data_IF_263638526670
#
_entry.id   IF_263638526670
#
_cell.length_a   1.000
_cell.length_b   1.000
_cell.length_c   1.000
_cell.angle_alpha   90.00
_cell.angle_beta   90.00
_cell.angle_gamma   90.00
#
_symmetry.space_group_name_H-M   'P 1'
#
loop_
_entity.id
_entity.type
_entity.pdbx_description
1 polymer ?
#
# COMPACT_ATOMS: atom_id res chain seq x y z
N UNK A 1 18.33 13.69 -6.60
CA UNK A 1 17.44 13.44 -5.11
C UNK A 1 18.39 13.06 -3.98
N UNK A 2 19.94 11.76 -4.66
CA UNK A 2 20.66 11.45 -3.59
C UNK A 2 21.45 12.64 -2.83
N UNK A 3 21.91 13.74 -3.72
CA UNK A 3 22.85 14.54 -2.65
C UNK A 3 22.15 15.77 -2.06
N UNK A 4 20.52 15.67 -1.67
CA UNK A 4 19.86 17.05 -0.75
C UNK A 4 19.15 16.71 0.04
N UNK A 5 19.65 15.40 0.90
CA UNK A 5 18.39 14.65 1.74
C UNK A 5 18.79 15.42 3.12
N UNK A 6 17.56 16.37 3.76
CA UNK A 6 17.72 17.09 4.62
C UNK A 6 18.34 16.32 6.01
N UNK A 7 18.33 15.65 6.55
CA UNK A 7 18.41 14.55 7.40
C UNK A 7 20.27 14.44 7.38
N UNK A 8 21.09 14.45 6.28
CA UNK A 8 22.62 14.24 5.88
C UNK A 8 23.05 15.77 6.50
N UNK A 9 22.47 16.95 6.03
CA UNK A 9 23.06 18.43 6.44
C UNK A 9 22.43 18.37 7.88
N UNK A 10 21.52 18.09 8.44
CA UNK A 10 21.49 17.89 9.94
C UNK A 10 22.55 17.27 10.78
N UNK A 11 22.77 16.07 10.32
CA UNK A 11 24.05 15.00 10.67
C UNK A 11 25.20 15.72 10.43
N UNK A 12 25.78 16.12 9.67
CA UNK A 12 26.81 17.01 9.70
C UNK A 12 27.36 18.16 10.12
N UNK A 13 26.02 18.76 10.08
CA UNK A 13 25.83 19.78 11.22
C UNK A 13 25.86 19.70 12.73
N UNK A 14 25.17 18.62 13.07
CA UNK A 14 25.37 18.42 14.68
C UNK A 14 26.70 17.72 15.14
N UNK A 15 27.22 16.92 13.55
CA UNK A 15 28.87 16.26 14.12
C UNK A 15 29.86 17.60 14.50
N UNK A 16 29.93 18.79 14.10
CA UNK A 16 30.38 19.62 14.05
C UNK A 16 30.35 20.36 14.92
N UNK A 17 28.90 20.45 15.29
CA UNK A 17 28.56 21.37 17.49
C UNK A 17 29.13 20.31 17.78
N UNK A 18 29.16 18.81 17.89
CA UNK A 18 29.31 17.73 18.77
C UNK A 18 30.64 18.08 19.12
N UNK A 19 31.84 18.31 18.01
CA UNK A 19 33.07 18.37 18.29
C UNK A 19 33.30 20.07 18.62
N UNK A 20 33.06 20.51 18.63
CA UNK A 20 32.77 22.07 19.56
C UNK A 20 32.52 22.22 20.55
N UNK A 21 31.51 21.42 20.68
CA UNK A 21 30.88 21.21 22.51
C UNK A 21 31.55 20.51 22.89
N UNK A 22 32.66 19.56 22.64
CA UNK A 22 33.60 18.38 23.22
C UNK A 22 34.83 19.19 23.78
N UNK A 23 34.86 20.10 22.58
CA UNK A 23 36.43 20.97 22.67
C UNK A 23 36.28 21.73 23.83
N UNK A 24 35.32 22.62 23.70
CA UNK A 24 34.99 23.43 25.04
C UNK A 24 34.66 23.21 26.31
N UNK A 25 34.13 21.45 26.48
CA UNK A 25 33.87 20.95 27.35
C UNK A 25 35.09 20.44 28.10
N UNK A 26 36.75 20.16 27.71
CA UNK A 26 37.18 19.74 27.86
C UNK A 26 38.22 20.87 28.01
N UNK A 27 38.16 21.78 27.64
CA UNK A 27 39.11 23.09 28.22
C UNK A 27 38.39 23.48 29.58
N UNK A 28 36.68 23.50 29.88
CA UNK A 28 36.10 23.89 30.69
C UNK A 28 36.68 22.58 32.19
N UNK A 29 36.90 21.42 31.86
CA UNK A 29 37.46 20.45 32.72
C UNK A 29 38.95 21.28 33.35
N UNK A 30 39.61 21.35 32.34
CA UNK A 30 40.39 21.72 32.93
C UNK A 30 41.30 23.10 33.93
N UNK A 31 39.82 23.75 33.92
CA UNK A 31 39.36 25.12 34.42
C UNK A 31 38.80 24.67 36.33
N UNK A 32 38.42 23.30 36.26
CA UNK A 32 37.84 22.74 37.36
C UNK A 32 38.72 22.43 38.21
N UNK A 33 38.72 22.57 39.99
CA UNK A 33 39.29 22.82 40.93
C UNK A 33 39.92 21.04 41.47
N UNK A 34 40.74 20.93 40.91
CA UNK A 34 41.69 19.88 40.66
C UNK A 34 42.21 18.82 41.71
N UNK A 35 42.54 17.29 41.94
CA UNK A 35 43.04 17.49 42.89
C UNK A 35 44.06 18.05 44.01
N UNK A 36 45.12 18.04 43.10
CA UNK A 36 46.07 19.44 43.81
C UNK A 36 45.31 20.42 44.57
N UNK A 37 44.26 21.05 44.09
CA UNK A 37 43.62 22.31 44.68
C UNK A 37 42.83 22.26 45.88
N UNK A 38 42.37 20.59 46.09
CA UNK A 38 41.72 19.53 46.78
C UNK A 38 42.41 19.31 47.89
N UNK A 39 43.59 18.81 47.91
CA UNK A 39 44.54 18.44 48.89
C UNK A 39 45.09 19.76 49.24
N UNK A 40 45.52 21.04 48.66
CA UNK A 40 45.85 22.11 49.49
C UNK A 40 44.53 22.31 50.40
N UNK A 41 43.38 22.29 50.35
CA UNK A 41 42.21 22.57 51.44
C UNK A 41 42.65 21.80 52.50
N UNK A 42 42.66 20.16 52.34
CA UNK A 42 43.10 19.61 53.68
C UNK A 42 43.90 19.57 54.13
N UNK A 43 45.21 20.18 53.27
CA UNK A 43 46.41 20.38 53.97
C UNK A 43 46.36 21.41 55.21
N UNK A 44 45.66 22.55 54.37
CA UNK A 44 45.04 23.93 54.77
C UNK A 44 44.59 23.66 56.45
N UNK A 45 43.61 22.43 56.34
CA UNK A 45 42.93 22.50 57.34
C UNK A 45 43.60 21.46 58.60
N UNK A 46 44.18 20.79 58.28
CA UNK A 46 45.01 19.85 59.20
C UNK A 46 46.10 20.75 59.85
N UNK A 47 46.71 22.11 59.36
CA UNK A 47 47.35 23.05 59.70
C UNK A 47 46.47 23.89 61.08
N UNK A 48 45.36 23.44 61.28
CA UNK A 48 44.51 25.03 62.35
C UNK A 48 44.61 24.01 63.39
N UNK A 49 44.77 24.73 64.09
CA UNK A 49 44.37 24.48 65.62
C UNK A 49 42.96 24.50 65.76
N UNK A 50 42.38 22.67 66.44
CA UNK A 50 41.27 22.92 66.74
C UNK A 50 40.60 22.25 68.07
N UNK A 51 42.05 22.13 68.71
CA UNK A 51 41.61 21.54 70.34
C UNK A 51 42.74 22.23 71.12
N UNK A 52 42.58 22.16 72.60
CA UNK A 52 43.42 22.36 73.24
C UNK A 52 44.18 23.93 73.20
N UNK A 53 42.92 24.93 73.13
CA UNK A 53 43.21 26.40 72.94
C UNK A 53 43.78 26.71 74.58
N UNK A 54 44.44 28.15 74.62
CA UNK A 54 45.08 28.36 76.02
C UNK A 54 44.34 29.95 75.98
N UNK A 55 44.31 30.63 74.94
CA UNK A 55 43.28 32.03 75.14
C UNK A 55 42.51 32.20 74.11
N UNK A 56 41.48 32.71 74.53
CA UNK A 56 39.76 33.23 73.79
C UNK A 56 40.65 33.68 72.08
N UNK A 57 41.77 34.63 72.27
CA UNK A 57 42.35 34.90 70.99
C UNK A 57 42.65 33.85 69.72
N UNK A 58 42.82 32.73 70.64
CA UNK A 58 44.01 31.74 69.75
C UNK A 58 42.25 31.16 69.36
N UNK A 59 41.63 30.47 69.56
CA UNK A 59 40.14 30.00 69.23
C UNK A 59 39.20 31.09 68.10
N UNK A 60 39.47 32.29 68.54
CA UNK A 60 38.52 33.42 67.36
C UNK A 60 39.68 33.56 66.34
N UNK A 61 41.20 33.31 66.39
CA UNK A 61 41.38 32.89 65.05
C UNK A 61 41.65 31.50 64.38
N UNK A 62 41.71 30.96 65.17
CA UNK A 62 41.26 29.24 64.51
C UNK A 62 39.98 29.26 63.69
N UNK A 63 38.95 29.81 64.48
CA UNK A 63 37.34 29.57 63.99
C UNK A 63 37.40 30.61 62.92
N UNK A 64 38.29 31.70 62.44
CA UNK A 64 38.10 32.99 61.59
C UNK A 64 39.04 31.50 60.23
N UNK A 65 40.01 31.04 60.73
CA UNK A 65 40.60 30.80 59.90
C UNK A 65 40.09 28.86 59.03
N UNK A 66 39.09 28.22 59.80
CA UNK A 66 38.46 27.09 59.57
C UNK A 66 36.77 27.91 58.74
N UNK A 67 36.40 29.24 59.03
CA UNK A 67 35.02 29.37 58.17
C UNK A 67 36.01 29.97 56.52
N UNK A 68 37.28 30.79 56.92
CA UNK A 68 37.57 30.66 55.66
C UNK A 68 38.20 29.75 54.53
N UNK A 69 38.37 28.43 55.34
CA UNK A 69 38.70 26.80 54.74
C UNK A 69 37.39 26.64 53.83
N UNK A 70 36.09 26.42 55.24
CA UNK A 70 34.58 26.81 54.47
C UNK A 70 34.49 27.12 53.37
N UNK A 71 34.34 28.68 53.09
CA UNK A 71 34.01 29.71 52.14
C UNK A 71 34.83 29.20 51.02
N UNK A 72 35.96 29.15 51.10
CA UNK A 72 36.84 28.26 49.66
C UNK A 72 36.52 27.16 49.34
N UNK A 73 36.07 25.90 50.19
CA UNK A 73 35.45 24.77 49.85
C UNK A 73 34.47 24.87 49.11
N UNK A 74 33.13 25.69 49.94
CA UNK A 74 31.85 26.21 49.22
C UNK A 74 31.90 26.96 48.06
N UNK A 75 33.12 28.37 47.66
CA UNK A 75 33.54 28.36 46.18
C UNK A 75 33.32 27.63 45.39
N UNK A 76 34.46 26.41 45.53
CA UNK A 76 35.06 25.76 44.75
C UNK A 76 33.34 24.50 44.58
N UNK A 77 32.92 24.27 45.90
CA UNK A 77 32.01 23.35 45.48
C UNK A 77 30.77 23.68 44.52
N UNK A 78 30.68 25.18 44.88
CA UNK A 78 29.68 25.82 43.75
C UNK A 78 29.95 26.12 42.47
N UNK A 79 31.13 26.24 42.27
CA UNK A 79 31.86 26.24 40.77
C UNK A 79 31.42 24.50 40.04
N UNK A 80 32.12 23.81 40.53
CA UNK A 80 31.79 22.09 40.31
C UNK A 80 30.03 21.85 40.04
N UNK A 81 29.00 22.41 41.22
CA UNK A 81 28.26 22.68 40.93
C UNK A 81 27.40 22.78 39.45
N UNK A 82 28.06 24.29 39.57
CA UNK A 82 27.00 25.07 38.45
C UNK A 82 27.84 24.43 36.75
N UNK A 83 29.29 23.70 36.78
CA UNK A 83 29.77 23.11 35.12
C UNK A 83 28.66 21.54 35.14
N UNK A 84 28.67 21.20 36.26
CA UNK A 84 27.42 20.02 36.50
C UNK A 84 25.97 19.92 36.08
N UNK A 85 25.38 21.37 36.31
CA UNK A 85 24.12 21.61 35.99
C UNK A 85 24.42 21.92 33.95
N UNK A 86 25.23 22.95 33.72
CA UNK A 86 25.25 23.44 32.43
C UNK A 86 25.90 21.36 31.53
N UNK A 87 26.56 21.11 32.42
CA UNK A 87 26.73 19.92 31.58
C UNK A 87 25.17 18.84 31.10
N UNK A 88 24.84 18.44 32.07
CA UNK A 88 23.23 17.91 32.14
C UNK A 88 22.50 18.69 30.76
N UNK A 89 22.33 20.43 31.17
CA UNK A 89 21.58 20.80 30.07
C UNK A 89 22.17 20.99 28.63
N UNK A 90 23.68 20.59 28.35
CA UNK A 90 23.87 20.46 27.22
C UNK A 90 24.21 19.29 26.87
N UNK A 91 23.52 18.04 27.33
CA UNK A 91 23.73 16.48 27.27
C UNK A 91 22.16 16.70 26.87
N UNK A 92 21.66 17.05 27.20
CA UNK A 92 19.79 17.20 26.94
C UNK A 92 19.81 17.82 25.75
N UNK A 93 20.53 18.85 25.27
CA UNK A 93 20.26 19.71 24.20
C UNK A 93 20.61 18.32 22.98
N UNK A 94 22.17 18.16 23.38
CA UNK A 94 22.48 17.28 22.09
C UNK A 94 21.75 15.51 21.77
N UNK A 95 21.14 15.56 23.03
CA UNK A 95 19.95 14.29 22.28
C UNK A 95 18.45 14.54 22.30
N UNK A 96 18.33 15.88 22.30
CA UNK A 96 16.86 16.44 21.65
C UNK A 96 17.42 16.42 20.03
N UNK A 97 18.57 17.22 19.78
CA UNK A 97 18.74 17.61 18.35
C UNK A 97 19.32 15.82 18.03
N UNK A 98 19.56 15.27 18.38
CA UNK A 98 19.70 13.82 17.90
C UNK A 98 18.20 13.41 17.46
N UNK A 99 17.25 13.55 18.84
CA UNK A 99 15.97 13.02 18.40
C UNK A 99 15.13 13.84 17.24
N UNK A 100 15.50 15.09 16.62
CA UNK A 100 15.68 15.51 15.69
C UNK A 100 15.31 15.21 14.35
N UNK A 101 16.90 14.75 14.28
CA UNK A 101 17.41 13.68 13.37
C UNK A 101 16.85 12.77 12.85
N UNK A 102 16.69 11.53 13.75
CA UNK A 102 15.72 10.76 13.78
C UNK A 102 14.25 11.16 13.02
N UNK A 103 13.92 11.84 13.18
CA UNK A 103 12.69 12.20 12.76
C UNK A 103 12.38 12.69 11.24
N UNK A 104 13.64 13.52 11.20
CA UNK A 104 13.88 14.09 9.74
C UNK A 104 14.12 12.71 8.87
N UNK A 105 14.91 11.99 9.40
CA UNK A 105 15.02 10.73 8.34
C UNK A 105 13.94 9.90 8.04
N UNK A 106 13.20 9.71 9.09
CA UNK A 106 12.09 9.06 8.72
C UNK A 106 10.85 10.06 7.43
N UNK A 107 10.84 11.29 7.88
CA UNK A 107 10.22 12.16 6.86
C UNK A 107 10.85 12.11 5.24
N UNK A 108 11.99 12.36 5.44
CA UNK A 108 12.80 11.73 4.03
C UNK A 108 12.48 10.96 3.43
N UNK A 109 12.59 9.35 4.14
CA UNK A 109 12.38 8.59 3.33
C UNK A 109 10.40 8.34 2.41
N UNK A 110 9.63 8.86 3.51
CA UNK A 110 8.25 9.35 3.05
C UNK A 110 7.90 10.17 1.90
N UNK A 111 8.81 11.41 1.87
CA UNK A 111 9.05 12.27 0.75
C UNK A 111 9.37 11.73 -0.58
N UNK A 112 10.19 11.02 -0.45
CA UNK A 112 10.24 9.92 -1.47
C UNK A 112 9.39 9.23 -1.87
N UNK A 113 9.09 8.40 -1.13
CA UNK A 113 7.38 7.43 -1.61
C UNK A 113 6.20 8.23 -1.91
N UNK A 114 6.41 9.28 -2.17
CA UNK A 114 5.56 10.22 -2.28
C UNK A 114 5.45 10.28 -3.89
N UNK A 115 6.60 10.53 -4.60
CA UNK A 115 7.01 10.64 -5.48
C UNK A 115 7.17 9.06 -7.03
N UNK A 116 6.96 8.27 -5.64
CA UNK A 116 6.46 6.76 -6.82
C UNK A 116 5.26 6.36 -6.43
N UNK A 117 4.03 7.64 -6.89
CA UNK A 117 2.69 7.56 -6.57
C UNK A 117 2.22 6.77 -7.94
N UNK A 118 1.76 5.96 -7.90
CA UNK A 118 0.77 5.30 -9.28
C UNK A 118 0.10 6.29 -9.99
N UNK A 119 -0.01 6.23 -10.77
CA UNK A 119 -1.07 6.69 -12.01
C UNK A 119 -2.17 5.73 -11.68
N UNK A 120 -3.31 6.26 -11.78
CA UNK A 120 -4.71 5.19 -11.72
C UNK A 120 -4.62 4.64 -12.92
N UNK A 121 -4.48 3.39 -13.29
CA UNK A 121 -5.03 2.66 -14.20
C UNK A 121 -6.54 2.23 -14.69
N UNK A 122 -7.21 2.98 -15.16
CA UNK A 122 -8.44 2.18 -15.19
C UNK A 122 -8.61 1.35 -16.50
N UNK A 123 -9.41 0.30 -15.57
CA UNK A 123 -9.61 -1.09 -15.96
C UNK A 123 -10.47 -1.29 -17.16
N UNK A 124 -11.27 -0.70 -17.18
CA UNK A 124 -12.23 -0.66 -19.09
C UNK A 124 -11.83 0.39 -20.18
N UNK A 125 -10.73 1.48 -19.76
CA UNK A 125 -9.93 1.41 -21.35
C UNK A 125 -8.73 0.05 -21.15
N UNK A 126 -8.65 -0.31 -20.45
CA UNK A 126 -7.34 -1.20 -20.65
C UNK A 126 -8.40 -2.66 -21.65
N UNK A 127 -9.51 -2.94 -20.89
CA UNK A 127 -10.64 -4.23 -21.30
C UNK A 127 -10.86 -3.74 -22.96
N UNK A 128 -11.41 -2.42 -23.55
CA UNK A 128 -11.73 -2.06 -24.60
C UNK A 128 -10.29 -1.35 -25.52
N UNK A 129 -9.28 -1.28 -25.09
CA UNK A 129 -7.89 -1.59 -25.99
C UNK A 129 -7.30 -3.61 -26.57
N UNK A 130 -7.67 -4.08 -25.18
CA UNK A 130 -7.38 -5.42 -25.50
C UNK A 130 -8.21 -6.34 -26.56
N UNK A 131 -8.98 -5.99 -26.15
CA UNK A 131 -10.20 -7.07 -26.64
C UNK A 131 -11.35 -6.47 -27.96
N UNK A 132 -11.05 -4.96 -28.33
CA UNK A 132 -11.64 -4.02 -29.19
C UNK A 132 -11.03 -5.07 -30.10
N UNK A 133 -9.66 -5.22 -30.40
CA UNK A 133 -9.49 -5.24 -31.73
C UNK A 133 -9.79 -6.99 -32.01
N UNK A 134 -9.59 -7.83 -31.15
CA UNK A 134 -9.66 -9.35 -30.64
C UNK A 134 -10.89 -8.97 -31.25
N UNK A 135 -12.43 -8.70 -30.55
CA UNK A 135 -13.57 -8.69 -31.46
C UNK A 135 -13.96 -7.80 -32.99
N UNK A 136 -13.05 -7.08 -33.16
CA UNK A 136 -13.37 -6.02 -34.40
C UNK A 136 -13.77 -7.48 -35.74
N UNK A 137 -13.28 -8.36 -35.94
CA UNK A 137 -13.77 -9.20 -37.14
C UNK A 137 -15.02 -9.81 -36.96
N UNK A 138 -15.30 -10.26 -35.79
CA UNK A 138 -16.38 -10.77 -34.91
C UNK A 138 -17.71 -9.46 -35.16
N UNK A 139 -16.98 -8.32 -34.35
CA UNK A 139 -18.13 -7.19 -34.88
C UNK A 139 -18.48 -7.13 -36.32
N UNK A 140 -17.43 -7.33 -37.24
CA UNK A 140 -17.98 -7.06 -38.53
C UNK A 140 -18.91 -8.33 -39.31
N UNK A 141 -18.48 -9.42 -38.53
CA UNK A 141 -19.20 -10.58 -39.31
C UNK A 141 -20.93 -10.49 -38.70
N UNK A 142 -20.87 -9.66 -37.38
CA UNK A 142 -22.40 -9.53 -36.67
C UNK A 142 -23.05 -8.45 -37.55
N UNK A 143 -22.47 -7.38 -37.78
CA UNK A 143 -23.06 -6.55 -38.75
C UNK A 143 -23.23 -6.70 -40.19
N UNK A 144 -22.31 -7.65 -40.89
CA UNK A 144 -22.92 -8.26 -41.81
C UNK A 144 -24.21 -8.96 -42.25
N UNK A 145 -24.19 -9.84 -40.74
CA UNK A 145 -25.03 -10.52 -40.95
C UNK A 145 -26.92 -9.95 -40.53
N UNK A 146 -26.53 -9.03 -39.40
CA UNK A 146 -27.43 -8.04 -39.28
C UNK A 146 -27.87 -7.20 -40.26
N UNK A 147 -26.76 -6.85 -41.54
CA UNK A 147 -27.54 -6.21 -43.18
C UNK A 147 -28.38 -7.09 -43.94
N UNK A 148 -27.31 -8.35 -43.35
CA UNK A 148 -28.34 -9.26 -44.49
C UNK A 148 -29.93 -10.00 -43.92
N UNK A 149 -29.99 -9.71 -42.63
CA UNK A 149 -31.15 -9.90 -42.23
C UNK A 149 -32.08 -8.80 -42.54
N UNK A 150 -31.48 -7.43 -42.41
CA UNK A 150 -32.28 -6.39 -42.41
C UNK A 150 -32.69 -6.07 -44.28
N UNK A 151 -31.89 -6.68 -45.22
CA UNK A 151 -32.23 -6.73 -46.44
C UNK A 151 -33.69 -7.69 -46.75
N UNK A 152 -33.21 -8.96 -45.88
CA UNK A 152 -34.49 -9.89 -45.96
C UNK A 152 -35.82 -9.69 -44.93
N UNK A 153 -35.69 -8.50 -44.03
CA UNK A 153 -36.83 -9.03 -42.98
C UNK A 153 -37.88 -8.02 -44.04
N UNK A 154 -39.29 -8.28 -44.15
CA UNK A 154 -40.31 -7.69 -44.82
C UNK A 154 -40.28 -6.01 -44.44
N UNK A 155 -41.17 -5.46 -45.56
CA UNK A 155 -40.31 -4.01 -45.47
C UNK A 155 -41.78 -3.03 -44.25
N UNK A 156 -42.62 -3.52 -43.86
CA UNK A 156 -43.29 -3.50 -42.87
C UNK A 156 -42.91 -3.44 -41.77
N UNK A 157 -41.99 -4.19 -41.40
CA UNK A 157 -41.23 -4.20 -39.75
C UNK A 157 -39.56 -3.02 -40.31
N UNK A 158 -38.99 -2.68 -41.03
CA UNK A 158 -38.28 -1.67 -41.21
C UNK A 158 -38.50 -0.02 -41.20
N UNK A 159 -39.52 -0.15 -41.58
CA UNK A 159 -40.21 1.52 -41.85
C UNK A 159 -41.15 2.03 -39.96
N UNK A 160 -40.65 1.37 -39.17
CA UNK A 160 -40.82 2.67 -37.91
C UNK A 160 -39.80 3.49 -37.25
N UNK A 161 -39.37 4.56 -37.56
CA UNK A 161 -38.56 5.55 -37.18
C UNK A 161 -37.64 6.24 -37.93
N UNK A 162 -38.00 5.96 -39.08
CA UNK A 162 -37.60 7.48 -40.45
C UNK A 162 -38.99 8.27 -40.41
N UNK A 163 -38.75 9.60 -40.02
CA UNK A 163 -39.42 10.66 -40.08
C UNK A 163 -40.19 10.59 -41.19
N UNK A 164 -41.29 10.69 -42.15
CA UNK A 164 -41.65 10.91 -43.23
C UNK A 164 -40.69 11.90 -43.76
N UNK A 165 -40.60 11.81 -44.81
CA UNK A 165 -39.83 13.21 -45.58
C UNK A 165 -41.26 13.31 -47.10
N UNK A 166 -41.89 14.32 -46.53
CA UNK A 166 -42.71 14.72 -47.18
C UNK A 166 -42.35 15.61 -48.60
N UNK A 167 -41.96 14.18 -49.30
CA UNK A 167 -41.59 14.18 -50.71
C UNK A 167 -41.87 13.04 -51.54
N UNK A 168 -42.66 12.48 -51.39
CA UNK A 168 -43.58 11.57 -52.34
C UNK A 168 -44.94 11.98 -52.47
N UNK A 169 -44.93 13.45 -53.01
CA UNK A 169 -46.62 13.74 -53.29
C UNK A 169 -46.62 12.84 -54.80
N UNK A 170 -47.17 11.92 -55.01
CA UNK A 170 -48.49 11.44 -55.43
C UNK A 170 -48.36 11.29 -57.16
N UNK A 171 -47.52 10.69 -57.19
CA UNK A 171 -48.00 9.98 -58.84
C UNK A 171 -49.30 8.58 -58.46
N UNK A 172 -50.39 9.02 -58.80
CA UNK A 172 -51.29 8.28 -58.77
C UNK A 172 -51.56 6.75 -59.66
N UNK A 173 -50.47 5.91 -58.95
CA UNK A 173 -50.26 4.41 -59.54
C UNK A 173 -51.59 4.04 -59.12
N UNK A 174 -52.14 3.17 -59.77
CA UNK A 174 -53.37 2.94 -60.18
C UNK A 174 -53.16 1.81 -58.90
N UNK A 175 -53.97 1.80 -57.85
CA UNK A 175 -54.48 0.98 -56.48
C UNK A 175 -53.70 -0.01 -56.84
N UNK A 176 -52.88 -0.61 -56.24
CA UNK A 176 -51.99 -2.27 -56.82
C UNK A 176 -53.45 -2.79 -56.19
N UNK A 177 -53.73 -4.09 -57.10
CA UNK A 177 -55.21 -4.76 -57.26
C UNK A 177 -54.71 -5.89 -55.77
N UNK A 178 -55.93 -5.30 -55.02
CA UNK A 178 -55.39 -5.94 -53.59
C UNK A 178 -55.10 -7.70 -54.00
N UNK A 179 -53.98 -7.92 -53.45
CA UNK A 179 -53.09 -9.02 -53.39
C UNK A 179 -54.29 -10.63 -52.68
N UNK A 180 -54.96 -11.33 -53.41
CA UNK A 180 -56.16 -11.78 -52.89
C UNK A 180 -55.56 -12.46 -52.15
N UNK A 181 -56.53 -12.48 -50.34
CA UNK A 181 -55.97 -12.78 -49.24
C UNK A 181 -56.45 -14.61 -49.64
N UNK A 182 -55.47 -15.05 -49.92
CA UNK A 182 -55.65 -16.97 -49.43
C UNK A 182 -55.98 -17.55 -48.23
N UNK A 183 -57.08 -17.74 -48.07
CA UNK A 183 -57.88 -18.22 -46.95
C UNK A 183 -57.81 -19.64 -47.25
N UNK A 184 -57.06 -20.59 -46.55
CA UNK A 184 -57.28 -21.68 -46.03
C UNK A 184 -58.25 -22.06 -45.93
N UNK A 185 -59.08 -22.56 -46.38
CA UNK A 185 -60.32 -23.40 -45.74
C UNK A 185 -60.25 -24.89 -45.21
N UNK A 186 -59.35 -25.16 -43.90
CA UNK A 186 -59.73 -26.12 -43.34
C UNK A 186 -60.51 -26.52 -42.40
N UNK A 187 -60.36 -27.88 -42.33
CA UNK A 187 -61.35 -28.34 -40.72
C UNK A 187 -60.09 -28.67 -39.77
N UNK A 188 -61.18 -28.00 -38.45
CA UNK A 188 -60.61 -28.55 -36.84
C UNK A 188 -59.61 -29.37 -37.17
N UNK A 189 -58.08 -29.75 -37.04
CA UNK A 189 -57.68 -30.93 -36.88
C UNK A 189 -57.04 -31.63 -38.63
N UNK A 190 -57.09 -30.89 -39.35
CA UNK A 190 -56.83 -31.37 -41.02
C UNK A 190 -55.05 -30.76 -40.94
N UNK A 191 -55.25 -31.95 -41.86
CA UNK A 191 -53.46 -31.79 -42.83
C UNK A 191 -53.48 -30.24 -43.01
N UNK A 192 -52.40 -29.60 -42.72
CA UNK A 192 -51.98 -28.10 -43.44
C UNK A 192 -50.98 -28.98 -44.86
N UNK A 193 -50.98 -28.56 -45.58
CA UNK A 193 -50.47 -28.30 -46.85
C UNK A 193 -49.25 -29.00 -46.75
N UNK A 194 -48.13 -28.79 -46.15
CA UNK A 194 -46.94 -29.12 -45.79
C UNK A 194 -46.76 -29.70 -44.74
N UNK A 195 -46.27 -30.68 -43.82
CA UNK A 195 -45.98 -31.01 -42.95
C UNK A 195 -44.75 -32.02 -42.50
N UNK A 196 -43.50 -31.86 -42.38
CA UNK A 196 -42.64 -32.98 -42.30
C UNK A 196 -42.56 -32.48 -40.62
N UNK A 197 -42.86 -34.25 -40.04
CA UNK A 197 -43.13 -34.27 -39.02
C UNK A 197 -41.59 -34.41 -38.06
N UNK A 198 -40.48 -35.04 -38.57
CA UNK A 198 -39.77 -35.21 -38.35
C UNK A 198 -38.41 -35.47 -39.07
N UNK A 199 -37.46 -34.81 -39.16
CA UNK A 199 -35.82 -34.73 -39.72
C UNK A 199 -35.02 -34.98 -39.47
N UNK A 200 -34.59 -36.41 -39.02
CA UNK A 200 -33.08 -37.05 -38.24
C UNK A 200 -31.72 -36.60 -38.75
N UNK A 201 -30.62 -35.97 -38.33
CA UNK A 201 -30.08 -35.85 -38.51
C UNK A 201 -28.77 -36.21 -37.89
N UNK A 202 -27.79 -36.80 -38.48
CA UNK A 202 -26.39 -37.85 -38.25
C UNK A 202 -24.91 -37.73 -38.38
N UNK A 203 -24.50 -37.21 -38.03
CA UNK A 203 -22.72 -37.65 -38.67
C UNK A 203 -21.70 -38.13 -38.34
N UNK A 204 -21.01 -38.85 -38.63
CA UNK A 204 -19.77 -39.17 -37.86
C UNK A 204 -18.28 -38.94 -38.07
N UNK A 205 -17.15 -38.76 -37.10
CA UNK A 205 -16.31 -38.32 -37.37
C UNK A 205 -15.07 -39.17 -38.22
N UNK A 206 -14.34 -38.37 -38.78
CA UNK A 206 -13.43 -39.11 -39.91
C UNK A 206 -13.89 -38.92 -41.08
N UNK A 207 -15.18 -38.98 -41.51
CA UNK A 207 -15.55 -38.90 -42.99
C UNK A 207 -15.28 -37.86 -43.87
N UNK A 208 -15.06 -36.74 -43.15
CA UNK A 208 -14.26 -35.37 -43.71
C UNK A 208 -13.11 -34.85 -43.05
N UNK A 209 -12.53 -33.98 -42.90
CA UNK A 209 -11.77 -33.14 -41.98
C UNK A 209 -12.63 -32.71 -40.78
N UNK A 210 -13.10 -32.52 -41.29
CA UNK A 210 -14.27 -31.32 -40.25
C UNK A 210 -15.17 -32.01 -39.61
N UNK A 211 -15.61 -33.59 -40.35
CA UNK A 211 -16.59 -34.21 -39.68
C UNK A 211 -16.63 -34.23 -38.18
N UNK A 212 -17.61 -33.95 -37.68
CA UNK A 212 -18.27 -34.64 -36.35
C UNK A 212 -19.41 -35.77 -35.69
N UNK A 213 -19.04 -36.21 -34.47
CA UNK A 213 -19.88 -37.00 -34.22
C UNK A 213 -21.18 -35.92 -33.77
N UNK A 214 -22.33 -36.15 -34.78
CA UNK A 214 -23.13 -35.15 -34.58
C UNK A 214 -24.89 -36.06 -34.46
N UNK A 215 -25.38 -35.97 -33.88
CA UNK A 215 -27.15 -36.59 -33.92
C UNK A 215 -27.53 -35.33 -33.02
N UNK A 216 -29.03 -35.14 -33.93
CA UNK A 216 -30.45 -34.16 -33.78
C UNK A 216 -31.33 -34.52 -34.58
N UNK A 217 -32.30 -34.14 -34.39
CA UNK A 217 -33.18 -33.66 -35.24
C UNK A 217 -34.36 -32.46 -35.24
N UNK A 218 -35.26 -32.13 -36.34
CA UNK A 218 -35.42 -31.15 -36.25
C UNK A 218 -37.20 -31.74 -36.42
N UNK A 219 -38.23 -31.02 -35.75
CA UNK A 219 -39.51 -31.33 -35.43
C UNK A 219 -40.26 -30.84 -36.17
N UNK A 220 -41.68 -30.87 -36.78
CA UNK A 220 -42.79 -30.39 -36.59
C UNK A 220 -42.61 -28.54 -38.21
N UNK A 221 -41.93 -29.12 -39.01
CA UNK A 221 -41.86 -27.74 -40.09
C UNK A 221 -42.99 -28.23 -40.92
N UNK A 222 -43.63 -27.07 -41.07
CA UNK A 222 -44.96 -27.08 -41.59
C UNK A 222 -45.89 -25.67 -42.16
N UNK A 223 -46.36 -25.63 -42.89
CA UNK A 223 -47.19 -24.31 -43.67
C UNK A 223 -47.58 -24.28 -42.60
N UNK A 224 -48.54 -24.58 -41.54
CA UNK A 224 -49.29 -23.62 -40.47
C UNK A 224 -49.00 -24.81 -39.36
N UNK A 225 -48.41 -23.34 -38.65
CA UNK A 225 -48.59 -24.48 -36.96
C UNK A 225 -49.78 -24.75 -36.13
N UNK A 226 -50.06 -23.37 -36.47
CA UNK A 226 -51.34 -22.98 -35.69
C UNK A 226 -52.96 -23.96 -35.71
N UNK A 227 -52.71 -24.92 -36.93
CA UNK A 227 -53.52 -25.79 -37.73
C UNK A 227 -52.75 -27.25 -36.78
N UNK A 228 -51.52 -27.52 -36.55
CA UNK A 228 -50.74 -28.65 -36.23
C UNK A 228 -50.61 -28.79 -34.58
N UNK A 229 -50.57 -27.01 -34.51
CA UNK A 229 -50.85 -26.82 -32.63
C UNK A 229 -49.54 -27.02 -31.70
N UNK A 230 -48.55 -27.26 -32.84
CA UNK A 230 -46.94 -27.48 -32.11
C UNK A 230 -45.99 -26.45 -32.88
N UNK A 231 -45.28 -26.09 -32.01
CA UNK A 231 -43.93 -25.37 -32.54
C UNK A 231 -42.82 -26.13 -33.70
N UNK A 232 -41.73 -25.64 -34.01
CA UNK A 232 -40.56 -26.17 -34.87
C UNK A 232 -40.12 -25.92 -34.34
N UNK A 233 -39.03 -27.26 -33.62
CA UNK A 233 -37.97 -27.44 -32.87
C UNK A 233 -36.79 -28.40 -33.70
N UNK A 234 -35.47 -27.49 -33.42
CA UNK A 234 -34.51 -28.29 -33.96
C UNK A 234 -33.38 -28.46 -32.90
N UNK A 235 -32.77 -29.16 -32.72
CA UNK A 235 -31.92 -29.91 -31.24
C UNK A 235 -30.81 -30.96 -32.29
N UNK A 236 -29.34 -30.32 -32.11
CA UNK A 236 -28.61 -30.98 -32.78
C UNK A 236 -27.07 -30.43 -31.53
N UNK A 237 -26.73 -32.17 -31.07
CA UNK A 237 -25.40 -32.24 -30.42
C UNK A 237 -24.64 -32.89 -30.60
N UNK A 238 -23.44 -32.76 -30.17
CA UNK A 238 -22.38 -33.65 -30.41
C UNK A 238 -20.90 -32.88 -29.94
N UNK A 239 -20.17 -33.86 -30.86
CA UNK A 239 -18.35 -33.50 -31.06
C UNK A 239 -17.77 -33.48 -32.43
N UNK A 240 -17.03 -32.58 -32.73
CA UNK A 240 -15.51 -32.18 -33.75
C UNK A 240 -14.58 -32.22 -33.37
N UNK A 241 -13.81 -33.74 -33.13
CA UNK A 241 -12.99 -34.17 -32.24
C UNK A 241 -11.61 -33.27 -33.07
N UNK A 242 -11.60 -33.62 -34.45
CA UNK A 242 -10.25 -32.83 -35.44
C UNK A 242 -10.53 -31.11 -35.59
N UNK A 243 -11.47 -31.09 -34.83
CA UNK A 243 -11.06 -29.20 -34.35
C UNK A 243 -10.90 -28.90 -33.28
N UNK A 244 -11.12 -29.84 -32.41
CA UNK A 244 -11.00 -29.67 -30.57
C UNK A 244 -12.10 -29.28 -30.13
N UNK A 245 -13.43 -29.42 -30.69
CA UNK A 245 -14.68 -28.97 -30.39
C UNK A 245 -15.56 -30.03 -29.56
N UNK A 246 -15.99 -29.66 -28.09
CA UNK A 246 -16.36 -30.70 -27.56
C UNK A 246 -17.73 -30.24 -27.05
N UNK A 247 -18.82 -30.82 -26.78
CA UNK A 247 -20.26 -30.56 -26.29
C UNK A 247 -21.04 -29.37 -27.35
N UNK A 248 -20.93 -29.74 -28.51
CA UNK A 248 -21.60 -28.98 -28.92
C UNK A 248 -23.02 -29.00 -29.08
N UNK A 249 -23.86 -27.71 -28.90
CA UNK A 249 -25.73 -27.95 -28.89
C UNK A 249 -25.97 -26.80 -28.98
N UNK A 250 -26.74 -27.68 -30.48
CA UNK A 250 -27.48 -26.11 -31.08
C UNK A 250 -29.59 -26.21 -30.40
N UNK A 251 -30.25 -25.92 -30.02
CA UNK A 251 -31.59 -25.85 -29.73
C UNK A 251 -32.21 -24.80 -30.26
N UNK A 252 -33.29 -24.66 -31.34
CA UNK A 252 -34.06 -23.72 -31.94
C UNK A 252 -35.36 -24.18 -31.86
N UNK A 253 -36.34 -22.93 -31.50
CA UNK A 253 -37.57 -23.13 -31.30
C UNK A 253 -38.39 -21.93 -31.87
N UNK A 254 -39.08 -22.02 -33.07
CA UNK A 254 -39.94 -21.60 -33.79
C UNK A 254 -41.54 -21.84 -33.62
N UNK A 255 -41.64 -20.67 -32.59
CA UNK A 255 -43.41 -20.70 -32.23
C UNK A 255 -43.95 -19.60 -33.09
N UNK A 256 -45.16 -19.54 -34.27
CA UNK A 256 -45.92 -18.77 -34.66
C UNK A 256 -47.61 -18.96 -34.28
N UNK A 257 -47.62 -20.02 -33.40
CA UNK A 257 -49.12 -20.08 -33.41
C UNK A 257 -49.43 -18.97 -32.16
N UNK A 258 -49.07 -18.03 -31.65
CA UNK A 258 -49.33 -17.02 -31.19
C UNK A 258 -49.32 -15.56 -32.19
N UNK A 259 -49.87 -14.34 -32.00
CA UNK A 259 -50.19 -13.13 -32.60
C UNK A 259 -48.72 -12.75 -33.23
N UNK A 260 -47.61 -12.73 -31.85
CA UNK A 260 -46.41 -12.80 -32.09
C UNK A 260 -45.52 -13.71 -32.53
N UNK A 261 -44.52 -13.54 -33.63
CA UNK A 261 -43.54 -15.01 -33.39
C UNK A 261 -42.69 -15.60 -32.54
N UNK A 262 -42.59 -15.89 -32.06
CA UNK A 262 -41.42 -16.51 -31.02
C UNK A 262 -40.40 -17.26 -31.44
N UNK A 263 -38.91 -16.99 -31.75
CA UNK A 263 -37.68 -17.74 -31.82
C UNK A 263 -36.94 -18.00 -30.54
N UNK A 264 -36.78 -18.96 -29.89
CA UNK A 264 -35.82 -19.13 -28.74
C UNK A 264 -34.76 -20.00 -29.87
N UNK A 265 -33.39 -18.93 -29.14
CA UNK A 265 -32.07 -20.21 -29.69
C UNK A 265 -31.52 -20.24 -28.50
N UNK A 266 -30.65 -21.62 -28.46
CA UNK A 266 -29.65 -21.68 -27.59
C UNK A 266 -28.48 -22.33 -27.88
N UNK A 267 -26.99 -21.96 -28.21
CA UNK A 267 -25.93 -22.39 -28.96
C UNK A 267 -25.11 -22.51 -27.85
N UNK A 268 -24.08 -24.01 -27.71
CA UNK A 268 -23.30 -24.07 -26.48
C UNK A 268 -22.63 -24.60 -27.49
N UNK A 269 -20.82 -24.95 -26.14
CA UNK A 269 -19.72 -25.17 -26.82
C UNK A 269 -19.11 -25.43 -25.53
N UNK A 270 -19.18 -26.85 -24.79
CA UNK A 270 -18.34 -27.47 -23.56
C UNK A 270 -16.81 -26.91 -23.56
N UNK A 271 -16.25 -27.07 -25.10
CA UNK A 271 -14.88 -27.10 -25.03
C UNK A 271 -14.35 -26.62 -26.53
N UNK A 272 -13.39 -26.10 -26.97
CA UNK A 272 -12.88 -25.62 -27.72
C UNK A 272 -11.31 -25.22 -27.77
N UNK A 273 -10.52 -25.70 -28.41
CA UNK A 273 -9.27 -25.13 -28.39
C UNK A 273 -8.68 -23.89 -28.97
N UNK A 274 -7.92 -23.18 -28.38
CA UNK A 274 -7.47 -21.89 -28.83
C UNK A 274 -6.05 -21.81 -29.29
N UNK A 275 -5.49 -21.76 -30.54
CA UNK A 275 -4.00 -21.30 -30.68
C UNK A 275 -3.21 -20.50 -31.33
N UNK A 276 -2.56 -19.79 -30.92
CA UNK A 276 -1.86 -19.05 -31.44
C UNK A 276 -3.08 -17.80 -31.73
N UNK A 277 -3.31 -16.80 -31.03
CA UNK A 277 -4.55 -15.64 -31.04
C UNK A 277 -3.71 -14.30 -30.20
N UNK A 278 -3.26 -13.44 -31.00
CA UNK A 278 -3.17 -11.78 -30.87
C UNK A 278 -4.26 -11.47 -30.18
N UNK A 279 -3.64 -10.42 -29.09
CA UNK A 279 -4.65 -9.69 -28.10
C UNK A 279 -4.50 -8.60 -28.25
N UNK A 280 -2.66 -8.10 -28.60
CA UNK A 280 -2.02 -6.85 -28.56
C UNK A 280 -0.83 -7.63 -29.31
N UNK A 281 -0.68 -6.67 -30.61
CA UNK A 281 0.47 -6.63 -31.31
C UNK A 281 0.79 -5.11 -31.82
N UNK A 282 2.05 -4.64 -31.14
CA UNK A 282 2.63 -3.25 -31.50
C UNK A 282 3.79 -3.62 -31.48
N UNK A 283 4.74 -2.49 -31.75
CA UNK A 283 6.16 -2.63 -31.78
C UNK A 283 6.77 -2.75 -30.62
N UNK A 284 6.49 -2.47 -29.81
CA UNK A 284 6.69 -2.49 -28.13
C UNK A 284 5.88 -3.26 -26.88
N UNK A 285 4.89 -4.33 -27.37
CA UNK A 285 4.49 -4.91 -26.53
C UNK A 285 3.56 -5.93 -27.25
N UNK A 286 3.69 -7.14 -27.16
CA UNK A 286 3.11 -8.51 -27.84
C UNK A 286 2.53 -9.15 -26.90
N UNK A 287 1.25 -9.64 -26.92
CA UNK A 287 0.62 -10.34 -26.07
C UNK A 287 -0.69 -11.22 -26.81
N UNK A 288 -0.38 -12.67 -26.39
CA UNK A 288 -0.97 -13.51 -27.37
C UNK A 288 -1.80 -14.87 -25.91
N UNK A 289 -2.53 -15.33 -26.89
CA UNK A 289 -3.01 -16.30 -26.30
C UNK A 289 -2.49 -17.68 -27.02
N UNK A 290 -0.77 -18.17 -26.93
CA UNK A 290 -0.23 -18.99 -27.47
C UNK A 290 -1.55 -20.40 -27.84
N UNK A 291 -2.15 -21.03 -26.15
CA UNK A 291 -3.08 -21.75 -26.48
C UNK A 291 -4.04 -21.45 -25.29
N UNK A 292 -4.86 -21.73 -25.18
CA UNK A 292 -6.51 -21.89 -24.61
C UNK A 292 -7.31 -22.51 -24.60
N UNK A 293 -7.64 -23.00 -23.52
CA UNK A 293 -9.32 -23.65 -23.93
C UNK A 293 -10.76 -22.94 -23.58
N UNK A 294 -11.36 -22.85 -24.39
CA UNK A 294 -12.46 -21.93 -24.28
C UNK A 294 -13.92 -22.66 -24.40
N UNK A 295 -15.06 -22.21 -23.68
CA UNK A 295 -16.23 -22.26 -23.56
C UNK A 295 -16.99 -21.35 -23.65
N UNK A 296 -17.97 -21.87 -24.56
CA UNK A 296 -18.70 -20.53 -25.29
C UNK A 296 -20.22 -21.04 -25.21
N UNK A 297 -21.17 -19.77 -24.87
CA UNK A 297 -22.81 -20.23 -24.70
C UNK A 297 -23.34 -18.88 -25.15
N UNK A 298 -24.15 -19.12 -25.96
CA UNK A 298 -25.13 -17.98 -26.26
C UNK A 298 -26.82 -18.85 -26.26
N UNK A 299 -27.58 -17.51 -25.54
CA UNK A 299 -28.72 -18.05 -25.79
C UNK A 299 -29.70 -16.40 -26.10
N UNK A 300 -30.71 -16.69 -26.74
CA UNK A 300 -31.52 -15.26 -26.50
C UNK A 300 -33.32 -15.57 -27.41
N UNK A 301 -33.72 -14.45 -27.33
CA UNK A 301 -35.14 -14.72 -28.45
C UNK A 301 -35.29 -13.73 -29.73
N UNK A 302 -35.75 -14.08 -30.55
CA UNK A 302 -36.49 -12.81 -31.58
C UNK A 302 -38.04 -12.70 -31.56
N UNK A 303 -38.68 -11.71 -31.13
CA UNK A 303 -40.39 -11.57 -30.81
C UNK A 303 -40.52 -10.75 -31.71
N UNK A 304 -41.54 -11.28 -32.71
CA UNK A 304 -42.32 -10.20 -33.31
C UNK A 304 -41.19 -10.03 -34.79
N UNK A 305 -40.38 -10.83 -35.49
CA UNK A 305 -39.23 -10.80 -35.87
C UNK A 305 -38.87 -9.40 -36.16
N UNK A 306 -38.61 -8.81 -34.91
CA UNK A 306 -38.36 -7.80 -34.08
C UNK A 306 -37.37 -7.21 -33.12
N UNK A 307 -38.02 -7.42 -32.11
CA UNK A 307 -37.09 -7.53 -30.63
C UNK A 307 -36.46 -8.62 -30.48
N UNK A 308 -34.81 -8.41 -31.04
CA UNK A 308 -33.84 -9.63 -30.50
C UNK A 308 -33.41 -9.23 -29.37
N UNK A 309 -33.39 -10.27 -28.41
CA UNK A 309 -32.55 -10.22 -26.89
C UNK A 309 -31.83 -11.53 -27.26
N UNK A 310 -30.19 -11.23 -26.56
CA UNK A 310 -29.32 -12.22 -26.85
C UNK A 310 -28.10 -11.94 -25.35
N UNK A 311 -27.84 -13.19 -24.81
CA UNK A 311 -26.73 -12.95 -23.96
C UNK A 311 -25.72 -13.85 -24.80
N UNK A 312 -24.22 -13.51 -24.42
CA UNK A 312 -23.27 -14.29 -24.67
C UNK A 312 -22.35 -14.58 -23.77
N UNK A 313 -21.51 -15.47 -23.54
CA UNK A 313 -20.97 -15.59 -22.24
C UNK A 313 -20.27 -16.53 -23.11
N UNK A 314 -18.58 -16.21 -22.86
CA UNK A 314 -17.26 -17.09 -23.27
C UNK A 314 -16.22 -16.85 -22.15
N UNK A 315 -15.50 -18.15 -22.21
CA UNK A 315 -14.64 -18.21 -20.35
C UNK A 315 -13.49 -19.16 -21.32
N UNK A 316 -12.37 -18.79 -21.32
CA UNK A 316 -11.00 -18.88 -21.33
C UNK A 316 -10.29 -19.73 -20.11
N UNK A 317 -9.93 -20.63 -20.11
CA UNK A 317 -8.87 -21.90 -19.02
C UNK A 317 -7.78 -22.22 -19.84
N UNK A 318 -6.83 -22.74 -19.09
CA UNK A 318 -5.81 -23.04 -19.04
C UNK A 318 -4.83 -22.31 -19.91
N UNK A 319 -4.80 -21.08 -19.93
CA UNK A 319 -4.06 -20.25 -20.65
C UNK A 319 -2.59 -20.15 -20.68
N UNK A 320 -1.94 -20.72 -21.90
CA UNK A 320 -0.66 -20.08 -22.02
C UNK A 320 -0.63 -18.54 -23.00
N UNK A 321 -0.24 -17.77 -21.96
CA UNK A 321 0.18 -16.82 -22.21
C UNK A 321 1.59 -16.30 -22.99
N UNK A 322 1.78 -16.15 -24.14
CA UNK A 322 3.24 -15.55 -24.84
C UNK A 322 2.91 -14.00 -24.73
N UNK A 323 3.76 -13.35 -23.78
CA UNK A 323 3.99 -11.91 -23.58
C UNK A 323 5.52 -11.44 -23.24
N UNK A 324 5.68 -10.23 -23.99
CA UNK A 324 6.78 -9.63 -24.45
C UNK A 324 7.14 -8.56 -24.60
N UNK A 325 7.76 -7.39 -24.14
CA UNK A 325 7.92 -5.95 -24.22
C UNK A 325 9.56 -5.90 -24.75
N UNK A 326 9.78 -4.95 -25.77
CA UNK A 326 11.01 -4.14 -25.69
C UNK A 326 12.12 -3.46 -24.62
N UNK A 327 10.85 -3.17 -23.38
CA UNK A 327 11.46 -2.88 -22.28
C UNK A 327 11.57 -4.24 -20.81
N UNK A 328 12.76 -4.37 -20.55
CA UNK A 328 12.79 -6.00 -19.40
C UNK A 328 12.34 -5.44 -18.61
N UNK A 329 11.82 -4.25 -17.95
CA UNK A 329 10.74 -4.11 -16.61
C UNK A 329 9.44 -4.36 -16.63
N UNK A 330 9.30 -3.65 -17.96
CA UNK A 330 7.89 -3.80 -18.58
C UNK A 330 7.66 -5.07 -18.73
N UNK A 331 8.33 -6.19 -19.50
CA UNK A 331 8.54 -7.54 -19.68
C UNK A 331 8.06 -8.22 -18.57
N UNK A 332 9.11 -7.98 -17.65
CA UNK A 332 8.74 -8.76 -16.09
C UNK A 332 7.52 -8.52 -15.75
N UNK A 333 7.09 -7.02 -15.69
CA UNK A 333 6.11 -6.97 -14.90
C UNK A 333 4.63 -7.42 -15.98
N UNK A 334 4.57 -7.01 -16.72
CA UNK A 334 3.55 -8.01 -17.84
C UNK A 334 3.35 -9.27 -17.78
N UNK A 335 4.76 -10.27 -17.76
CA UNK A 335 4.73 -11.83 -17.40
C UNK A 335 3.67 -11.84 -16.14
N UNK A 336 4.11 -11.13 -15.16
CA UNK A 336 3.96 -11.37 -13.93
C UNK A 336 2.49 -11.05 -13.72
N UNK A 337 1.94 -9.79 -14.51
CA UNK A 337 0.46 -10.24 -14.51
C UNK A 337 -0.20 -11.34 -15.27
N UNK A 338 0.11 -11.54 -16.15
CA UNK A 338 -1.03 -12.60 -17.21
C UNK A 338 -0.67 -13.78 -16.18
N UNK A 339 0.52 -14.05 -15.89
CA UNK A 339 0.75 -15.17 -15.22
C UNK A 339 -0.06 -15.12 -13.75
N UNK A 340 -0.79 -14.34 -12.98
CA UNK A 340 -1.83 -13.96 -12.00
C UNK A 340 -3.50 -14.47 -12.50
N UNK A 341 -3.57 -14.36 -13.93
CA UNK A 341 -4.68 -14.53 -14.63
C UNK A 341 -5.14 -15.86 -15.20
N UNK A 342 -5.48 -16.90 -14.11
CA UNK A 342 -5.93 -18.70 -15.05
C UNK A 342 -7.34 -18.45 -15.59
N UNK A 343 -8.03 -17.36 -15.75
CA UNK A 343 -9.50 -17.36 -16.03
C UNK A 343 -9.53 -16.28 -16.98
N UNK A 344 -10.23 -16.16 -17.80
CA UNK A 344 -10.71 -14.72 -18.66
C UNK A 344 -11.53 -14.99 -19.28
N UNK A 345 -13.20 -14.19 -18.72
CA UNK A 345 -14.40 -14.00 -19.16
C UNK A 345 -14.42 -13.23 -19.92
N UNK A 346 -15.06 -13.74 -21.17
CA UNK A 346 -16.10 -12.50 -22.02
C UNK A 346 -17.33 -12.16 -22.12
N UNK A 347 -17.97 -11.59 -21.90
CA UNK A 347 -19.41 -11.81 -21.86
C UNK A 347 -19.95 -10.69 -22.90
N UNK A 348 -20.98 -10.72 -23.76
CA UNK A 348 -21.83 -9.47 -24.33
C UNK A 348 -23.47 -9.96 -24.11
N UNK A 349 -24.05 -9.13 -23.89
CA UNK A 349 -25.33 -8.86 -24.13
C UNK A 349 -26.37 -7.83 -24.97
N UNK A 350 -27.14 -7.70 -25.64
CA UNK A 350 -27.82 -7.29 -26.33
C UNK A 350 -29.45 -7.11 -26.63
N UNK A 351 -30.06 -6.19 -25.85
CA UNK A 351 -31.55 -6.21 -26.29
C UNK A 351 -32.15 -5.24 -27.11
N UNK A 352 -32.87 -5.29 -27.81
CA UNK A 352 -33.45 -4.23 -28.44
C UNK A 352 -34.10 -4.23 -29.66
N UNK A 353 -34.51 -3.30 -30.90
CA UNK A 353 -35.23 -3.49 -32.08
C UNK A 353 -34.35 -3.95 -33.30
N UNK A 354 -34.63 -4.62 -33.92
CA UNK A 354 -33.96 -4.51 -35.22
C UNK A 354 -34.35 -3.22 -36.18
N UNK A 355 -33.17 -2.77 -36.83
CA UNK A 355 -31.97 -3.48 -36.66
C UNK A 355 -30.83 -2.80 -35.43
N UNK A 356 -31.33 -1.72 -35.03
CA UNK A 356 -31.32 -1.05 -33.32
C UNK A 356 -30.85 -1.55 -32.34
N UNK A 357 -29.94 -2.92 -32.14
CA UNK A 357 -29.41 -3.77 -30.76
C UNK A 357 -28.42 -3.35 -29.87
N UNK A 358 -28.20 -2.74 -29.67
CA UNK A 358 -27.40 -2.10 -28.34
C UNK A 358 -26.24 -3.10 -27.77
N UNK A 359 -25.23 -3.16 -27.76
CA UNK A 359 -23.95 -4.20 -27.33
C UNK A 359 -23.52 -3.79 -25.87
N UNK A 360 -23.73 -4.03 -25.02
CA UNK A 360 -23.07 -4.14 -24.03
C UNK A 360 -21.84 -5.52 -23.56
N UNK A 361 -20.70 -4.65 -23.58
CA UNK A 361 -19.58 -6.18 -23.59
C UNK A 361 -18.89 -5.70 -22.39
N UNK A 362 -18.46 -6.83 -21.55
CA UNK A 362 -18.01 -7.21 -20.48
C UNK A 362 -16.58 -7.84 -20.16
N UNK A 363 -15.72 -7.60 -19.47
CA UNK A 363 -14.49 -8.83 -19.36
C UNK A 363 -13.79 -8.72 -17.98
N UNK A 364 -13.80 -9.78 -17.51
CA UNK A 364 -12.93 -9.70 -16.03
C UNK A 364 -11.34 -9.69 -16.63
N UNK A 365 -10.53 -9.41 -17.43
CA UNK A 365 -9.38 -9.25 -18.03
C UNK A 365 -9.01 -7.66 -17.43
N UNK A 366 -9.66 -6.67 -17.52
CA UNK A 366 -9.23 -5.26 -17.17
C UNK A 366 -9.27 -5.40 -15.79
N UNK A 367 -10.45 -5.53 -14.96
CA UNK A 367 -9.98 -5.31 -13.49
C UNK A 367 -8.73 -6.31 -12.63
N UNK A 368 -8.73 -7.60 -13.58
CA UNK A 368 -7.38 -8.47 -12.61
C UNK A 368 -6.22 -7.72 -13.66
N UNK A 369 -6.03 -7.57 -14.76
CA UNK A 369 -4.93 -6.64 -14.83
C UNK A 369 -4.93 -5.48 -14.56
N UNK A 370 -5.67 -4.36 -13.67
CA UNK A 370 -5.71 -3.55 -13.09
C UNK A 370 -4.47 -3.70 -11.66
N UNK A 371 -5.52 -4.89 -11.05
CA UNK A 371 -5.21 -5.67 -10.19
C UNK A 371 -3.94 -6.16 -9.78
N UNK A 372 -3.15 -6.62 -10.99
CA UNK A 372 -2.32 -6.95 -11.13
C UNK A 372 -1.18 -6.34 -11.39
N UNK A 373 -1.15 -4.81 -12.09
CA UNK A 373 -0.36 -4.08 -12.26
C UNK A 373 -0.16 -3.32 -10.85
N UNK A 374 -1.53 -3.12 -10.12
CA UNK A 374 -1.19 -2.63 -8.50
C UNK A 374 -0.30 -3.33 -7.35
N UNK A 375 -0.61 -4.83 -7.83
CA UNK A 375 0.10 -6.00 -7.23
C UNK A 375 1.45 -5.76 -7.51
N UNK A 376 2.16 -5.40 -8.72
CA UNK A 376 3.11 -5.31 -9.29
C UNK A 376 4.24 -4.16 -9.25
N UNK A 377 3.31 -2.78 -9.35
CA UNK A 377 3.87 -1.61 -8.87
C UNK A 377 4.18 -1.62 -7.53
N UNK A 378 3.09 -1.49 -6.52
CA UNK A 378 3.29 -2.01 -5.23
C UNK A 378 5.09 -2.90 -4.66
N UNK A 379 4.60 -3.84 -5.59
CA UNK A 379 5.73 -4.98 -5.16
C UNK A 379 7.13 -4.29 -5.29
N UNK A 380 7.21 -3.36 -6.76
CA UNK A 380 8.32 -2.60 -7.06
C UNK A 380 8.69 -1.46 -6.32
N UNK A 381 7.50 -1.17 -5.39
CA UNK A 381 7.84 0.38 -4.82
C UNK A 381 8.47 -0.15 -2.99
N UNK A 382 7.58 -1.01 -2.95
CA UNK A 382 8.49 -1.79 -1.68
C UNK A 382 10.04 -2.33 -1.89
N UNK A 383 10.14 -2.60 -2.95
CA UNK A 383 11.58 -3.10 -3.35
C UNK A 383 12.39 -1.58 -3.18
N UNK A 384 11.99 -0.42 -4.08
CA UNK A 384 12.39 0.59 -3.75
C UNK A 384 12.44 1.20 -2.46
N UNK A 385 11.32 0.96 -1.78
CA UNK A 385 11.42 1.91 -0.07
C UNK A 385 12.61 0.72 0.75
N UNK A 386 12.55 -0.72 0.50
CA UNK A 386 13.47 -1.62 0.83
C UNK A 386 15.61 -1.12 0.70
N UNK A 387 15.64 -0.58 -0.76
CA UNK A 387 17.03 -0.02 -0.65
C UNK A 387 16.94 1.37 -0.41
N UNK A 388 15.99 2.19 -0.18
CA UNK A 388 15.71 3.47 0.52
C UNK A 388 16.11 3.22 1.68
N UNK A 389 15.62 2.98 2.45
CA UNK A 389 15.74 2.37 4.04
C UNK A 389 16.93 1.84 3.92
N UNK A 390 17.48 0.73 3.50
CA UNK A 390 18.72 0.40 3.29
C UNK A 390 19.92 1.11 2.85
N UNK A 391 19.45 2.13 2.21
CA UNK A 391 20.84 3.45 1.98
C UNK A 391 20.67 4.09 2.64
N UNK A 392 20.23 4.58 3.71
CA UNK A 392 19.48 6.05 4.73
C UNK A 392 20.43 5.24 5.67
N UNK A 393 20.08 4.08 6.28
CA UNK A 393 20.53 3.05 7.20
C UNK A 393 22.06 3.24 7.16
N UNK A 394 22.78 2.90 6.07
CA UNK A 394 23.93 2.74 5.67
C UNK A 394 24.73 4.00 5.76
N UNK A 395 24.26 5.15 5.18
CA UNK A 395 24.67 6.46 5.00
C UNK A 395 24.76 7.39 6.48
N UNK A 396 23.28 6.88 6.83
CA UNK A 396 22.82 7.65 8.26
C UNK A 396 23.19 6.49 9.12
N UNK A 397 22.78 5.65 9.12
CA UNK A 397 23.42 4.95 10.46
C UNK A 397 24.88 5.03 10.75
N UNK A 398 25.53 4.92 10.34
CA UNK A 398 27.10 4.84 10.71
C UNK A 398 27.19 6.01 11.00
N UNK A 399 26.97 7.41 10.50
CA UNK A 399 27.22 8.84 11.33
C UNK A 399 26.73 9.34 12.79
N UNK A 400 25.25 8.10 12.82
CA UNK A 400 24.37 8.20 14.17
C UNK A 400 25.00 7.45 15.25
N UNK A 401 25.69 5.99 14.46
CA UNK A 401 26.30 5.58 15.74
C UNK A 401 27.05 6.32 16.36
N UNK A 402 28.34 7.11 15.16
CA UNK A 402 29.40 7.69 15.88
C UNK A 402 29.01 8.95 16.57
N UNK A 403 28.17 9.59 16.41
CA UNK A 403 27.34 10.84 17.28
C UNK A 403 27.00 9.96 18.50
N UNK A 404 26.09 9.13 18.67
CA UNK A 404 25.69 8.42 20.12
C UNK A 404 26.87 7.87 20.53
N UNK A 405 27.68 7.23 20.38
CA UNK A 405 29.03 6.79 20.92
C UNK A 405 30.26 7.99 21.63
N UNK A 406 30.23 9.00 20.99
CA UNK A 406 30.71 10.47 21.57
C UNK A 406 29.65 10.83 22.05
N UNK A 407 28.45 11.54 22.12
CA UNK A 407 27.50 11.77 23.51
C UNK A 407 27.83 10.78 24.69
N UNK A 408 27.88 9.54 24.56
CA UNK A 408 28.23 8.73 25.42
C UNK A 408 29.24 8.52 26.16
N UNK A 409 30.11 9.27 25.42
CA UNK A 409 31.74 9.03 25.67
C UNK A 409 31.90 10.40 26.43
N UNK A 410 31.30 11.52 25.95
CA UNK A 410 31.48 12.45 26.61
C UNK A 410 30.33 13.00 28.42
N UNK A 411 29.70 11.98 28.35
CA UNK A 411 28.49 11.65 29.76
C UNK A 411 29.26 10.70 30.23
N UNK A 412 30.14 10.15 29.56
CA UNK A 412 30.71 9.16 30.42
C UNK A 412 32.35 9.73 31.74
N UNK A 413 32.59 10.33 30.41
CA UNK A 413 34.26 11.16 30.59
C UNK A 413 34.01 12.06 31.71
N UNK A 414 32.84 12.60 31.71
CA UNK A 414 32.34 14.35 32.50
C UNK A 414 31.74 14.10 33.25
N UNK A 415 31.01 13.03 33.91
CA UNK A 415 30.02 12.83 34.74
C UNK A 415 30.63 12.17 36.05
N UNK A 416 32.12 11.43 35.64
CA UNK A 416 32.94 10.94 36.19
C UNK A 416 33.79 11.57 37.04
N UNK A 417 34.16 12.60 36.55
CA UNK A 417 35.49 13.52 36.95
C UNK A 417 34.45 14.31 37.66
N UNK A 418 33.49 15.01 37.28
CA UNK A 418 32.59 16.02 37.81
C UNK A 418 31.99 15.26 39.23
N UNK A 419 31.86 14.40 39.41
CA UNK A 419 31.44 13.55 40.51
C UNK A 419 32.65 13.11 41.69
N UNK A 420 33.33 12.69 41.00
CA UNK A 420 34.31 12.82 41.82
C UNK A 420 35.35 14.16 42.48
N UNK A 421 35.13 14.65 41.69
CA UNK A 421 35.45 16.35 41.91
C UNK A 421 34.73 16.83 43.26
N UNK A 422 33.38 16.66 43.13
CA UNK A 422 31.78 17.15 43.94
C UNK A 422 31.90 15.96 45.24
N UNK A 423 32.47 15.03 45.50
CA UNK A 423 32.49 13.85 46.82
C UNK A 423 33.51 14.06 47.50
N UNK A 424 34.88 14.74 46.59
CA UNK A 424 36.08 15.10 47.21
C UNK A 424 36.30 16.31 47.64
N UNK A 425 35.52 17.33 47.82
CA UNK A 425 34.56 18.70 48.47
C UNK A 425 33.74 18.72 49.15
N UNK A 426 33.14 17.93 49.15
CA UNK A 426 31.84 17.49 50.03
C UNK A 426 32.53 16.75 51.08
N UNK A 427 33.41 15.80 51.04
CA UNK A 427 34.42 15.04 52.20
C UNK A 427 34.84 16.30 53.01
N UNK A 428 35.82 17.05 52.49
CA UNK A 428 36.24 18.10 52.93
C UNK A 428 35.31 19.23 54.17
N UNK A 429 34.67 19.64 53.48
CA UNK A 429 33.25 20.70 53.85
C UNK A 429 32.92 19.77 55.02
N UNK A 430 32.57 18.85 55.45
CA UNK A 430 32.15 18.02 56.67
C UNK A 430 33.34 17.50 57.61
N UNK A 431 34.67 17.32 57.15
CA UNK A 431 35.78 18.14 57.72
C UNK A 431 35.62 18.78 58.80
N UNK A 432 35.84 19.93 58.06
CA UNK A 432 35.71 21.34 58.31
C UNK A 432 34.90 21.73 59.91
N UNK A 433 33.43 21.27 59.04
CA UNK A 433 32.35 21.30 59.97
C UNK A 433 32.67 20.68 61.18
N UNK A 434 33.00 19.34 61.33
CA UNK A 434 33.48 18.93 61.98
C UNK A 434 34.52 19.11 63.22
N UNK A 435 35.79 19.43 62.29
CA UNK A 435 36.64 20.45 63.51
C UNK A 435 36.24 21.78 63.96
N UNK A 436 35.00 22.98 63.26
CA UNK A 436 34.25 24.00 63.72
C UNK A 436 33.70 23.32 65.12
N UNK A 437 32.86 22.61 65.18
CA UNK A 437 32.08 21.47 66.04
C UNK A 437 32.62 20.81 67.58
N UNK A 438 34.11 20.46 66.83
CA UNK A 438 34.94 20.33 67.91
C UNK A 438 35.97 21.45 68.69
N UNK A 439 35.91 22.54 68.13
CA UNK A 439 36.75 23.49 68.32
C UNK A 439 35.60 24.16 69.00
N UNK A 440 34.00 24.43 68.63
CA UNK A 440 33.48 24.91 69.95
C UNK A 440 32.89 24.50 70.81
N UNK A 441 33.12 22.97 71.08
CA UNK A 441 33.09 22.21 72.29
C UNK A 441 34.08 22.36 73.42
N UNK A 442 35.25 22.04 72.64
CA UNK A 442 36.42 22.45 73.42
C UNK A 442 36.42 23.51 74.01
N UNK A 443 36.20 24.54 73.51
CA UNK A 443 35.86 26.12 73.84
C UNK A 443 34.98 26.13 75.32
N UNK A 444 33.53 25.50 75.51
CA UNK A 444 32.78 25.21 76.09
C UNK A 444 33.42 24.74 77.44
N UNK A 445 33.89 23.13 76.77
CA UNK A 445 34.35 22.79 78.23
C UNK A 445 35.09 23.59 78.83
N UNK A 446 36.42 24.21 78.36
CA UNK A 446 37.69 25.37 79.17
C UNK A 446 36.75 26.33 79.68
N UNK A 447 35.72 26.45 78.92
CA UNK A 447 35.14 28.11 79.66
C UNK A 447 34.50 27.79 80.57
N UNK A 448 33.75 26.15 80.70
CA UNK A 448 33.23 25.16 82.16
C UNK A 448 34.23 25.42 83.27
N UNK A 449 35.49 24.67 82.94
CA UNK A 449 36.58 24.80 83.96
C UNK A 449 37.22 25.70 84.45
N UNK A 450 37.17 26.89 83.62
CA UNK A 450 37.76 28.01 83.88
C UNK A 450 36.65 28.73 85.05
N UNK A 451 35.88 28.42 85.05
CA UNK A 451 34.58 28.84 85.63
C UNK A 451 34.30 28.29 87.09
N UNK A 452 34.62 26.81 86.55
CA UNK A 452 34.93 26.03 87.75
C UNK A 452 35.90 26.65 88.60
N UNK A 453 37.40 26.45 88.18
CA UNK A 453 38.36 26.94 88.75
C UNK A 453 38.71 27.95 89.44
N UNK A 454 37.87 29.36 88.89
CA UNK A 454 37.69 30.76 89.39
C UNK A 454 36.62 31.00 90.44
N UNK A 455 35.26 29.87 90.68
CA UNK A 455 34.66 29.22 91.70
C UNK A 455 35.62 28.96 92.70
N UNK A 456 36.32 27.43 92.22
CA UNK A 456 37.07 27.28 93.59
C UNK A 456 37.96 28.19 94.00
N UNK A 457 38.52 28.74 93.50
CA UNK A 457 39.55 29.92 93.76
C UNK A 457 38.91 31.21 94.84
N UNK A 458 37.49 31.22 93.99
CA UNK A 458 36.55 32.75 95.19
C UNK A 458 36.32 31.83 96.55
N UNK A 459 35.58 30.61 96.52
CA UNK A 459 35.54 29.67 97.65
C UNK A 459 36.63 29.42 98.22
N UNK A 460 38.07 29.24 98.04
CA UNK A 460 38.80 29.16 98.58
C UNK A 460 39.72 30.53 99.39
N UNK A 461 39.60 31.55 98.83
CA UNK A 461 39.63 32.66 98.82
C UNK A 461 38.92 33.49 99.91
N UNK A 462 37.56 33.19 99.60
CA UNK A 462 36.33 33.34 100.77
C UNK A 462 36.66 32.42 101.58
N UNK A 463 37.01 31.04 101.63
CA UNK A 463 37.16 30.42 103.12
C UNK A 463 38.74 30.92 103.69
N UNK A 464 39.94 31.60 103.20
CA UNK A 464 41.13 32.55 103.79
C UNK A 464 40.23 34.04 104.55
N UNK A 465 39.48 34.14 103.70
CA UNK A 465 38.64 35.65 104.53
C UNK A 465 38.23 35.88 105.68
N UNK A 466 37.32 34.38 105.78
CA UNK A 466 36.06 33.95 107.01
C UNK A 466 37.21 33.35 108.13
N UNK A 467 38.57 32.81 108.07
CA UNK A 467 39.20 32.02 109.12
C UNK A 467 38.60 31.11 109.59
N UNK A 468 38.80 30.01 108.31
CA UNK A 468 38.61 28.29 109.01
C UNK A 468 39.75 28.14 107.76
#
# INVERSE_FOLDING_TARGET
LQESLPSKAMIEKFQKELQEKQTAWDARLKTLPQGKDIQALGDRLNKIQYKDFKTPQELTASLQQLDGVYKDADGKYKQIQAVSDDLNKDLKGLQEQYNQIEKQVKIDVKSLEQHFRIPQVDAKALTMAVFNRYLEPYKAKFFRYKALAEKYLPPKYLKKGAAKSEAEEVAIQPHPREKGVTYEFGRPNSYPMFWLKRTAVSSQAGLTPNAGNIKGEILDITSNQRLVGRPTVATLAGDFPAMDILGFLLKLSMDNRKEESVIDYQFKVDSYALTGKDLVSSPDVKIAFNKANGALAIQGNLIGLKNLSFDFDNKFTKIDYAVSSTNQIADEILKAVFAGIPVVTLNANGKGVLPNVPLSINSNLGPELQKGFEKQIQAKIDEARKKIQSYVDQEIGKQKDQVEAQINQLRGQFESEVKKAQAQLDTQKKQVEAKVDSAKKDAENQGRKKIEKEGQKAIDDLKKQFGL
#
